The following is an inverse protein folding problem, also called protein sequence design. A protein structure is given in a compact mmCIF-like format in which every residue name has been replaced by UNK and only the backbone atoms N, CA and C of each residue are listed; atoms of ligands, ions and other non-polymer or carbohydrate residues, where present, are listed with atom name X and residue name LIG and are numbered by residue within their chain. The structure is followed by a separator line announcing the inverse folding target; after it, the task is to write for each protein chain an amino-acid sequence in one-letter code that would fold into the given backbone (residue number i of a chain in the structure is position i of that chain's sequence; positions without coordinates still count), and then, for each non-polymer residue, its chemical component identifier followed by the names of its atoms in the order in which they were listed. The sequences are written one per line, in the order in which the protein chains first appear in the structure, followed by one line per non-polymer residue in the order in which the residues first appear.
data_IF_466378541307
#
_entry.id   IF_466378541307
#
_cell.length_a   1.000
_cell.length_b   1.000
_cell.length_c   1.000
_cell.angle_alpha   90.00
_cell.angle_beta   90.00
_cell.angle_gamma   90.00
#
_symmetry.space_group_name_H-M   'P 1'
#
loop_
_entity.id
_entity.type
_entity.pdbx_description
1 polymer ?
#
# COMPACT_ATOMS: atom_id res chain seq x y z
N UNK A 1 6.47 -21.51 -3.53
CA UNK A 1 6.03 -20.41 -4.59
C UNK A 1 6.25 -19.45 -4.37
N UNK A 2 6.05 -17.82 -4.79
CA UNK A 2 7.56 -17.45 -4.94
C UNK A 2 7.47 -16.07 -4.74
N UNK A 3 8.92 -16.13 -3.36
CA UNK A 3 8.88 -14.66 -2.86
C UNK A 3 10.04 -14.23 -3.79
N UNK A 4 9.32 -13.56 -4.61
CA UNK A 4 10.16 -12.65 -5.54
C UNK A 4 10.79 -11.20 -4.48
N UNK A 5 11.76 -11.30 -3.49
CA UNK A 5 11.83 -10.56 -2.70
C UNK A 5 12.68 -9.09 -3.36
N UNK A 6 11.97 -8.44 -3.48
CA UNK A 6 12.11 -6.87 -3.85
C UNK A 6 13.08 -6.23 -2.08
N UNK A 7 14.20 -5.72 -2.48
CA UNK A 7 15.23 -5.54 -1.20
C UNK A 7 14.39 -5.02 -0.15
N UNK A 8 13.49 -4.87 -0.07
CA UNK A 8 12.45 -4.03 0.76
C UNK A 8 12.32 -5.69 1.87
N UNK A 9 11.81 -6.55 0.67
CA UNK A 9 10.84 -7.70 1.24
C UNK A 9 9.30 -7.49 1.26
N UNK A 10 9.19 -6.34 0.56
CA UNK A 10 7.57 -6.38 0.35
C UNK A 10 6.82 -7.01 -1.31
N UNK A 11 5.92 -7.69 -0.37
CA UNK A 11 5.39 -8.63 -1.99
C UNK A 11 4.26 -7.74 -2.61
N UNK A 12 4.20 -7.43 -3.95
CA UNK A 12 3.41 -6.79 -4.79
C UNK A 12 1.87 -6.98 -4.16
N UNK A 13 1.45 -7.91 -3.48
CA UNK A 13 0.06 -7.25 -2.37
C UNK A 13 -0.02 -7.00 -1.40
N UNK A 14 1.30 -6.91 -0.61
CA UNK A 14 1.82 -5.59 0.08
C UNK A 14 1.61 -3.79 -0.62
N UNK A 15 2.15 -4.15 -1.43
CA UNK A 15 2.38 -3.17 -2.00
C UNK A 15 0.94 -2.61 -2.91
N UNK A 16 0.06 -3.05 -3.22
CA UNK A 16 -1.45 -2.48 -3.53
C UNK A 16 -2.47 -2.43 -1.88
N UNK A 17 -1.60 -2.84 -1.29
CA UNK A 17 -2.44 -3.20 0.57
C UNK A 17 -1.75 -1.11 0.84
N UNK A 18 -0.69 -0.67 0.36
CA UNK A 18 -0.04 0.45 1.02
C UNK A 18 -0.77 1.73 -0.04
N UNK A 19 -0.40 1.19 -1.04
CA UNK A 19 -1.53 2.17 -2.36
C UNK A 19 -2.67 2.64 -1.73
N UNK A 20 -3.41 1.18 -1.17
CA UNK A 20 -4.97 1.66 -0.60
C UNK A 20 -5.06 2.41 0.86
N UNK A 21 -4.41 2.17 1.01
CA UNK A 21 -3.81 2.87 2.88
C UNK A 21 -3.41 4.20 2.54
N UNK A 22 -2.45 4.42 1.25
CA UNK A 22 -2.09 6.16 1.43
C UNK A 22 -3.29 6.88 1.19
N UNK A 23 -4.30 6.11 -0.30
CA UNK A 23 -5.22 6.79 -0.93
C UNK A 23 -6.32 7.40 0.67
N UNK A 24 -6.23 6.35 2.10
CA UNK A 24 -6.59 6.70 3.20
C UNK A 24 -8.20 5.75 3.18
N UNK A 25 -8.44 4.95 2.48
CA UNK A 25 -8.83 3.77 2.49
C UNK A 25 -9.17 2.66 3.82
N UNK A 26 -10.15 2.55 4.03
CA UNK A 26 -10.24 1.41 5.30
C UNK A 26 -9.84 0.01 5.54
N UNK A 27 -9.68 -0.37 6.38
CA UNK A 27 -8.84 -2.44 6.14
C UNK A 27 -10.72 -2.84 5.52
N UNK A 28 -11.71 -2.53 5.74
CA UNK A 28 -12.79 -2.81 4.44
C UNK A 28 -12.77 -2.69 3.26
N UNK A 29 -12.82 -1.16 3.22
CA UNK A 29 -12.84 -0.89 1.91
C UNK A 29 -11.41 -1.72 0.82
N UNK A 30 -10.27 -1.95 2.05
CA UNK A 30 -8.93 -2.45 1.10
C UNK A 30 -9.59 -3.76 1.04
N UNK A 31 -10.18 -4.42 2.00
CA UNK A 31 -10.68 -5.48 1.86
C UNK A 31 -11.81 -5.89 0.62
N UNK A 32 -12.52 -4.85 0.10
CA UNK A 32 -13.57 -4.74 -1.20
C UNK A 32 -12.71 -5.10 -2.36
N UNK A 33 -11.81 -3.98 -2.09
CA UNK A 33 -10.95 -3.90 -3.56
C UNK A 33 -9.82 -4.64 -4.01
N UNK A 34 -9.23 -5.89 -2.98
CA UNK A 34 -8.70 -6.49 -3.24
C UNK A 34 -9.47 -7.78 -3.47
N UNK A 35 -10.86 -8.07 -2.87
CA UNK A 35 -11.15 -9.24 -3.12
C UNK A 35 -10.78 -10.09 -1.70
N UNK A 36 -10.44 -9.07 0.00
CA UNK A 36 -10.40 -10.04 0.47
C UNK A 36 -10.63 -9.91 1.63
N UNK A 37 -11.06 -11.25 2.77
CA UNK A 37 -11.84 -9.95 4.02
C UNK A 37 -10.79 -9.02 4.22
N UNK A 38 -11.46 -8.35 5.75
CA UNK A 38 -11.21 -7.23 6.34
C UNK A 38 -10.74 -7.23 7.29
N UNK A 39 -10.30 -8.63 7.68
CA UNK A 39 -9.69 -9.70 8.52
C UNK A 39 -7.92 -9.72 8.54
N UNK A 40 -8.22 -10.47 6.90
CA UNK A 40 -7.01 -10.87 5.95
C UNK A 40 -6.37 -8.97 5.71
N UNK A 41 -7.05 -7.59 5.63
CA UNK A 41 -6.49 -6.55 5.02
C UNK A 41 -6.13 -6.06 6.68
N UNK A 42 -6.47 -5.97 7.64
CA UNK A 42 -5.71 -5.82 8.81
C UNK A 42 -4.19 -6.61 9.09
N UNK A 43 -4.34 -7.99 8.70
CA UNK A 43 -3.39 -8.65 8.93
C UNK A 43 -1.86 -8.57 7.71
N UNK A 44 -2.53 -7.88 6.47
CA UNK A 44 -1.48 -7.55 5.66
C UNK A 44 -1.16 -6.17 6.05
N UNK A 45 -1.67 -5.11 6.95
CA UNK A 45 -1.29 -4.19 7.55
C UNK A 45 -0.60 -3.68 8.65
N UNK A 46 -0.72 -5.43 9.53
CA UNK A 46 0.40 -5.40 10.69
C UNK A 46 1.25 -5.94 10.23
N UNK A 47 1.63 -6.89 9.46
CA UNK A 47 2.95 -7.56 8.82
C UNK A 47 3.72 -6.62 8.11
N UNK A 48 2.97 -5.37 7.50
CA UNK A 48 3.59 -4.22 6.90
C UNK A 48 3.86 -2.70 8.21
N UNK A 49 3.24 -3.18 9.35
CA UNK A 49 3.75 -2.48 10.47
C UNK A 49 5.26 -2.56 11.00
N UNK A 50 5.39 -3.75 10.93
CA UNK A 50 6.77 -4.86 11.52
C UNK A 50 7.53 -5.08 10.48
N UNK A 51 7.17 -4.61 9.31
CA UNK A 51 8.68 -4.46 8.44
C UNK A 51 9.22 -2.73 8.29
N UNK A 52 8.45 -2.41 8.27
CA UNK A 52 8.28 -0.97 7.65
C UNK A 52 8.93 -0.13 9.55
N UNK A 53 8.61 -1.23 10.85
CA UNK A 53 8.91 -0.48 11.58
C UNK A 53 8.10 0.60 12.11
N UNK A 54 6.74 0.91 11.93
CA UNK A 54 6.33 1.92 12.37
C UNK A 54 4.97 1.84 13.06
N UNK A 55 5.04 2.26 14.23
CA UNK A 55 3.36 1.88 15.05
C UNK A 55 2.09 2.08 14.55
N UNK A 56 1.89 3.32 13.62
CA UNK A 56 0.64 3.36 12.84
C UNK A 56 0.30 3.10 11.43
N UNK A 57 -0.78 2.74 11.14
CA UNK A 57 -1.06 2.76 9.83
C UNK A 57 -0.90 3.44 8.74
N UNK A 58 -1.20 4.63 9.39
CA UNK A 58 -0.83 5.91 8.73
C UNK A 58 0.26 6.38 7.89
N UNK A 59 1.34 5.37 8.89
CA UNK A 59 2.45 6.24 8.79
C UNK A 59 2.90 5.00 7.86
N UNK A 60 2.42 3.63 7.32
CA UNK A 60 2.61 3.12 6.11
C UNK A 60 3.50 3.58 4.89
N UNK A 61 2.37 4.10 4.37
CA UNK A 61 2.87 5.09 2.91
C UNK A 61 4.00 5.48 2.80
N UNK A 62 4.45 6.74 3.97
CA UNK A 62 5.38 7.41 4.07
C UNK A 62 6.96 6.66 4.26
N UNK A 63 6.75 5.61 5.22
CA UNK A 63 8.13 4.62 5.95
C UNK A 63 8.13 3.64 4.14
N UNK A 64 7.06 3.01 3.70
CA UNK A 64 7.31 2.72 2.35
C UNK A 64 7.88 3.62 1.57
N UNK A 65 7.52 5.06 1.47
CA UNK A 65 8.37 5.83 0.16
C UNK A 65 9.36 5.81 0.74
N UNK A 66 10.09 6.32 2.12
CA UNK A 66 11.03 6.51 2.63
C UNK A 66 11.82 5.07 2.30
N UNK A 67 11.59 3.79 2.43
CA UNK A 67 12.54 2.50 2.13
C UNK A 67 12.51 2.25 1.08
N UNK A 68 11.73 2.44 0.15
CA UNK A 68 11.96 2.08 -1.51
C UNK A 68 12.19 3.03 -2.81
N UNK A 69 12.03 4.54 -2.23
CA UNK A 69 12.06 5.82 -3.04
C UNK A 69 10.41 5.50 -4.37
N UNK A 70 9.74 4.63 -3.83
CA UNK A 70 8.94 4.99 -4.22
C UNK A 70 7.12 5.58 -4.01
N UNK A 71 6.77 6.35 -4.56
CA UNK A 71 5.56 7.05 -4.36
C UNK A 71 4.12 6.23 -4.48
N UNK A 72 3.82 5.92 -3.22
CA UNK A 72 2.55 4.96 -3.11
C UNK A 72 1.22 5.83 -3.86
N UNK A 73 1.41 7.38 -3.46
CA UNK A 73 0.20 8.16 -4.27
C UNK A 73 0.86 8.54 -6.07
N UNK A 74 1.62 8.15 -6.46
CA UNK A 74 1.87 8.29 -7.66
C UNK A 74 1.01 8.18 -8.76
N UNK A 75 0.47 7.26 -8.86
CA UNK A 75 -0.51 6.44 -9.83
C UNK A 75 -1.66 7.78 -9.67
N UNK A 76 -2.26 8.34 -8.77
CA UNK A 76 -2.94 9.26 -8.35
C UNK A 76 -2.92 10.93 -9.50
N UNK A 77 -1.07 10.89 -9.36
CA UNK A 77 -1.27 12.32 -10.01
C UNK A 77 -0.74 12.45 -11.59
N UNK A 78 -0.28 10.89 -12.20
CA UNK A 78 -1.01 10.69 -13.29
C UNK A 78 -2.37 10.96 -13.66
N UNK A 79 -3.35 10.23 -12.80
CA UNK A 79 -4.67 10.02 -13.20
C UNK A 79 -4.96 11.23 -13.29
N UNK A 80 -4.76 11.94 -12.37
CA UNK A 80 -5.21 14.18 -12.34
C UNK A 80 -4.35 14.60 -13.78
N UNK A 81 -3.56 14.05 -14.11
CA UNK A 81 -3.10 14.61 -15.32
C UNK A 81 -3.47 14.44 -16.75
N UNK A 82 -4.24 13.37 -16.64
CA UNK A 82 -5.12 12.73 -17.93
C UNK A 82 -6.24 13.57 -18.59
N UNK A 83 -6.98 13.96 -17.22
CA UNK A 83 -8.65 15.23 -17.62
C UNK A 83 -8.49 16.91 -18.49
N UNK A 84 -6.99 16.86 -18.43
CA UNK A 84 -7.22 18.29 -18.94
C UNK A 84 -6.42 18.12 -21.05
N UNK A 85 -7.57 17.54 -21.36
CA UNK A 85 -6.94 17.92 -22.84
C UNK A 85 -8.65 17.32 -23.71
N UNK A 86 -8.92 18.61 -24.02
CA UNK A 86 -10.73 18.80 -24.93
C UNK A 86 -11.35 19.61 -24.98
#
# INVERSE_FOLDING_TARGET
MQALRDPSGITSRQRQVVELIAQGLSNDEVGLVLGISPRTAKAHSDVLRQKLGVTRRRQIPVAFRLLTGEDPLASRLESARVDNGG
#
